data_IF_645630497345
#
_entry.id   IF_645630497345
#
_cell.length_a   1.000
_cell.length_b   1.000
_cell.length_c   1.000
_cell.angle_alpha   90.00
_cell.angle_beta   90.00
_cell.angle_gamma   90.00
#
_symmetry.space_group_name_H-M   'P 1'
#
loop_
_entity.id
_entity.type
_entity.pdbx_description
1 polymer ?
#
# COMPACT_ATOMS: atom_id res chain seq x y z
N UNK A 1 -25.22 -13.52 17.06
CA UNK A 1 -23.80 -12.27 17.93
C UNK A 1 -23.04 -12.91 17.28
N UNK A 2 -22.11 -12.52 16.14
CA UNK A 2 -20.90 -12.85 15.54
C UNK A 2 -19.88 -11.84 16.59
N UNK A 3 -19.46 -12.80 17.45
CA UNK A 3 -18.51 -12.30 18.51
C UNK A 3 -17.51 -11.25 17.68
N UNK A 4 -17.08 -10.33 18.04
CA UNK A 4 -16.15 -9.50 18.15
C UNK A 4 -14.90 -10.51 17.88
N UNK A 5 -13.95 -10.90 17.38
CA UNK A 5 -12.85 -11.64 17.24
C UNK A 5 -12.24 -10.61 16.45
N UNK A 6 -10.76 -10.79 16.66
CA UNK A 6 -9.68 -9.76 15.86
C UNK A 6 -9.28 -10.27 14.67
N UNK A 7 -9.34 -9.33 13.65
CA UNK A 7 -9.18 -9.72 12.26
C UNK A 7 -7.31 -10.41 12.10
N UNK A 8 -6.86 -10.89 11.64
CA UNK A 8 -5.52 -11.14 11.00
C UNK A 8 -4.89 -9.89 10.68
N UNK A 9 -4.10 -9.96 11.19
CA UNK A 9 -2.53 -8.89 10.76
C UNK A 9 -2.63 -8.96 9.57
N UNK A 10 -2.97 -7.54 8.77
CA UNK A 10 -2.83 -7.59 7.29
C UNK A 10 -0.82 -7.20 6.94
N UNK A 11 -0.56 -7.94 6.06
CA UNK A 11 1.06 -7.22 5.91
C UNK A 11 0.91 -6.12 4.77
N UNK A 12 1.80 -5.51 5.18
CA UNK A 12 2.12 -3.93 4.73
C UNK A 12 2.88 -4.47 3.23
N UNK A 13 2.60 -5.34 2.76
CA UNK A 13 3.30 -5.49 1.28
C UNK A 13 2.49 -4.89 -0.16
N UNK A 14 3.26 -4.72 -0.25
CA UNK A 14 2.32 -3.68 -1.66
C UNK A 14 3.24 -3.89 -2.73
N UNK A 15 2.65 -4.41 -3.99
CA UNK A 15 3.19 -5.19 -5.25
C UNK A 15 2.47 -4.26 -6.33
N UNK A 16 2.90 -3.25 -7.35
CA UNK A 16 1.92 -2.49 -8.29
C UNK A 16 1.13 -3.56 -8.86
N UNK A 17 0.35 -3.44 -9.19
CA UNK A 17 -0.47 -4.77 -10.80
C UNK A 17 -0.26 -3.96 -11.80
N UNK A 18 0.12 -4.65 -13.16
CA UNK A 18 0.15 -4.58 -14.39
C UNK A 18 -0.35 -3.44 -14.67
N UNK A 19 -1.98 -3.42 -14.42
CA UNK A 19 -3.05 -2.32 -15.05
C UNK A 19 -3.36 -1.37 -13.99
N UNK A 20 -2.27 -0.35 -13.07
CA UNK A 20 -2.47 0.48 -12.32
C UNK A 20 -3.08 1.23 -12.60
N UNK A 21 -2.95 1.79 -13.97
CA UNK A 21 -3.15 2.93 -14.84
C UNK A 21 -4.31 3.11 -15.15
N UNK A 22 -5.16 1.43 -15.43
CA UNK A 22 -6.52 1.47 -15.74
C UNK A 22 -7.44 1.10 -14.88
N UNK A 23 -6.59 1.29 -13.58
CA UNK A 23 -7.77 0.47 -11.80
C UNK A 23 -7.45 2.32 -11.49
N UNK A 24 -6.27 2.86 -11.31
CA UNK A 24 -6.78 4.45 -11.42
C UNK A 24 -7.46 5.60 -12.09
N UNK A 25 -7.50 5.20 -13.32
CA UNK A 25 -8.44 5.99 -14.36
C UNK A 25 -9.43 5.60 -13.79
N UNK A 26 -10.15 4.13 -13.97
CA UNK A 26 -11.87 4.11 -13.80
C UNK A 26 -12.23 4.48 -11.78
N UNK A 27 -11.28 4.65 -11.41
CA UNK A 27 -11.44 5.45 -9.74
C UNK A 27 -11.99 6.44 -10.06
N UNK A 28 -10.91 6.92 -10.88
CA UNK A 28 -10.98 8.97 -11.40
C UNK A 28 -12.17 9.22 -12.04
N UNK A 29 -12.86 8.07 -12.93
CA UNK A 29 -13.94 8.15 -13.70
C UNK A 29 -15.10 8.14 -12.38
N UNK A 30 -15.29 7.05 -12.34
CA UNK A 30 -16.03 6.66 -10.94
C UNK A 30 -16.45 8.11 -9.83
N UNK A 31 -15.69 8.63 -9.46
CA UNK A 31 -15.49 9.37 -8.39
C UNK A 31 -15.73 11.25 -9.37
N UNK A 32 -15.40 11.30 -10.62
CA UNK A 32 -15.77 12.69 -11.25
C UNK A 32 -16.97 12.56 -12.10
N UNK A 33 -17.72 10.91 -12.24
CA UNK A 33 -18.68 11.11 -12.83
C UNK A 33 -19.40 11.00 -14.34
N UNK A 34 -17.82 11.69 -15.15
CA UNK A 34 -17.41 12.20 -16.42
C UNK A 34 -16.30 11.04 -16.90
N UNK A 35 -16.55 10.35 -18.40
CA UNK A 35 -15.13 9.84 -18.53
C UNK A 35 -13.96 11.11 -18.43
N UNK A 36 -12.90 10.06 -18.47
CA UNK A 36 -11.38 10.63 -18.60
C UNK A 36 -11.13 11.28 -19.60
N UNK A 37 -10.39 12.44 -19.69
CA UNK A 37 -9.90 13.07 -21.03
C UNK A 37 -8.01 12.55 -20.92
N UNK A 38 -7.51 12.72 -22.05
CA UNK A 38 -6.24 12.53 -22.22
C UNK A 38 -5.08 13.28 -21.16
N UNK A 39 -5.54 14.22 -20.31
CA UNK A 39 -5.14 15.11 -19.42
C UNK A 39 -5.74 14.36 -18.23
N UNK A 40 -6.13 13.60 -17.76
CA UNK A 40 -6.95 12.93 -16.51
C UNK A 40 -6.06 12.85 -15.29
N UNK A 41 -4.78 12.85 -15.57
CA UNK A 41 -3.87 12.83 -14.13
C UNK A 41 -3.45 14.25 -13.59
N UNK A 42 -3.92 15.54 -14.27
CA UNK A 42 -3.43 17.01 -14.04
C UNK A 42 -5.49 17.46 -13.25
N UNK A 43 -6.10 16.76 -13.73
CA UNK A 43 -7.18 17.23 -13.32
C UNK A 43 -7.27 17.42 -11.52
N UNK A 44 -7.62 18.64 -11.25
CA UNK A 44 -8.07 18.99 -9.84
C UNK A 44 -8.97 19.02 -9.34
N UNK A 45 -9.45 17.96 -8.57
CA UNK A 45 -10.14 16.88 -7.51
C UNK A 45 -10.84 18.39 -6.45
N UNK A 46 -11.81 18.30 -6.23
CA UNK A 46 -12.45 18.99 -5.23
C UNK A 46 -12.17 17.75 -4.14
N UNK A 47 -12.35 18.60 -2.82
CA UNK A 47 -11.50 17.70 -1.88
C UNK A 47 -12.40 16.67 -1.38
N UNK A 48 -13.91 16.58 -1.65
CA UNK A 48 -14.56 15.51 -1.02
C UNK A 48 -14.74 14.26 -2.35
N UNK A 49 -14.00 15.01 -3.61
CA UNK A 49 -13.71 13.98 -4.74
C UNK A 49 -12.19 13.11 -4.76
N UNK A 50 -11.35 14.31 -3.64
CA UNK A 50 -10.13 13.59 -3.53
C UNK A 50 -9.91 12.29 -2.13
N UNK A 51 -10.64 12.51 -0.97
CA UNK A 51 -11.30 11.65 0.12
C UNK A 51 -12.15 10.56 -0.71
N UNK A 52 -12.80 10.37 -1.37
CA UNK A 52 -13.38 9.49 -2.28
C UNK A 52 -12.62 8.58 -2.95
N UNK A 53 -11.98 9.03 -3.97
CA UNK A 53 -10.79 8.29 -4.47
C UNK A 53 -9.84 7.81 -3.64
N UNK A 54 -9.21 8.36 -2.88
CA UNK A 54 -8.37 7.86 -1.58
C UNK A 54 -9.28 6.72 -1.33
N UNK A 55 -10.14 6.23 -0.93
CA UNK A 55 -11.31 5.14 -0.17
C UNK A 55 -11.47 3.81 -1.08
N UNK A 56 -11.74 4.66 -2.49
CA UNK A 56 -11.80 3.36 -3.36
C UNK A 56 -10.66 2.53 -3.37
N UNK A 57 -9.52 3.45 -3.85
CA UNK A 57 -7.88 2.75 -4.35
C UNK A 57 -7.61 2.17 -2.95
N UNK A 58 -7.54 3.28 -1.59
CA UNK A 58 -7.05 2.10 -0.89
C UNK A 58 -7.85 0.20 -0.49
N UNK A 59 -9.28 0.23 -1.02
CA UNK A 59 -10.16 -0.49 -0.94
C UNK A 59 -9.36 -1.36 -2.36
N UNK A 60 -9.18 -1.29 -3.08
CA UNK A 60 -9.17 -2.24 -4.39
C UNK A 60 -7.54 -2.44 -4.29
N UNK A 61 -6.45 -1.70 -3.73
CA UNK A 61 -5.05 -1.78 -4.10
C UNK A 61 -4.64 -2.32 -2.91
N UNK A 62 -5.60 -2.54 -1.56
CA UNK A 62 -5.09 -3.01 -0.20
C UNK A 62 -4.16 -2.21 0.46
N UNK A 63 -3.83 -1.05 -0.19
CA UNK A 63 -2.28 0.06 0.17
C UNK A 63 -3.40 1.42 0.83
N UNK A 64 -2.93 1.79 1.70
CA UNK A 64 -3.71 3.55 2.40
C UNK A 64 -2.45 4.46 2.19
N UNK A 65 -2.54 5.10 1.48
CA UNK A 65 -1.72 6.58 1.42
C UNK A 65 -1.44 6.99 2.91
N UNK A 66 -0.20 7.14 3.62
CA UNK A 66 -0.25 7.24 4.96
C UNK A 66 -0.25 9.36 5.36
N UNK A 67 -0.91 9.31 6.07
CA UNK A 67 -1.37 10.86 6.58
C UNK A 67 -0.09 11.91 6.08
N UNK A 68 1.41 11.49 6.59
CA UNK A 68 1.93 12.18 6.06
C UNK A 68 2.49 12.82 5.09
N UNK A 69 1.94 11.62 3.85
CA UNK A 69 1.54 11.82 2.31
C UNK A 69 0.56 12.24 1.82
N UNK A 70 -0.52 12.32 2.33
CA UNK A 70 -1.75 13.16 1.98
C UNK A 70 -1.37 14.49 1.07
N UNK A 71 -0.44 15.55 2.13
CA UNK A 71 -0.78 17.24 1.37
C UNK A 71 0.27 16.98 0.08
N UNK A 72 0.94 16.02 -0.51
CA UNK A 72 1.58 15.20 -1.81
C UNK A 72 0.81 14.76 -2.72
N UNK A 73 -0.47 14.03 -2.00
CA UNK A 73 -1.28 13.53 -3.23
C UNK A 73 -2.29 14.34 -3.39
N UNK A 74 -2.67 14.79 -4.08
CA UNK A 74 -3.44 16.09 -4.85
C UNK A 74 -4.04 15.89 -6.04
N UNK A 75 -3.39 15.22 -6.72
CA UNK A 75 -3.96 14.97 -8.07
C UNK A 75 -3.67 13.58 -8.63
N UNK A 76 -4.57 13.50 -9.34
CA UNK A 76 -5.00 11.83 -9.91
C UNK A 76 -3.12 11.26 -10.37
N UNK A 77 -2.52 12.03 -10.65
CA UNK A 77 -0.90 11.91 -11.15
C UNK A 77 0.24 11.52 -10.22
N UNK A 78 0.07 12.16 -8.99
CA UNK A 78 0.43 12.00 -7.68
C UNK A 78 0.41 10.68 -7.05
N UNK A 79 -0.88 10.42 -6.98
CA UNK A 79 -1.26 9.10 -6.55
C UNK A 79 -0.85 8.15 -7.62
N UNK A 80 -0.97 8.04 -8.73
CA UNK A 80 -0.21 7.26 -9.49
C UNK A 80 0.62 6.64 -9.23
N UNK A 81 1.86 7.97 -9.44
CA UNK A 81 3.05 7.88 -8.78
C UNK A 81 3.55 6.70 -7.52
N UNK A 82 2.46 7.25 -6.71
CA UNK A 82 2.74 7.01 -5.53
C UNK A 82 2.73 5.24 -5.69
N UNK A 83 1.51 5.28 -5.87
CA UNK A 83 1.28 3.88 -6.18
C UNK A 83 2.03 2.81 -7.15
N UNK A 84 2.80 3.01 -8.26
CA UNK A 84 3.87 2.64 -9.00
C UNK A 84 5.28 2.31 -7.99
N UNK A 85 5.56 2.95 -6.84
CA UNK A 85 6.37 2.51 -5.93
C UNK A 85 5.93 1.13 -4.86
N UNK A 86 6.48 -0.27 -5.70
CA UNK A 86 6.46 -1.50 -4.42
C UNK A 86 6.93 -0.93 -2.59
N UNK A 87 6.70 -1.42 -1.95
CA UNK A 87 6.69 -1.63 -0.66
C UNK A 87 6.57 -2.81 -0.29
N UNK A 88 7.90 -3.30 0.23
CA UNK A 88 7.70 -5.02 0.54
C UNK A 88 7.96 -4.85 2.21
N UNK A 89 7.14 -5.80 2.47
CA UNK A 89 6.62 -5.87 3.95
C UNK A 89 8.01 -6.72 5.15
N UNK A 90 8.09 -5.34 5.64
CA UNK A 90 9.08 -6.16 6.80
C UNK A 90 10.35 -5.62 6.12
N UNK A 91 10.92 -5.47 6.48
CA UNK A 91 13.14 -5.50 6.06
C UNK A 91 13.38 -5.84 7.11
N UNK A 92 12.85 -6.84 7.90
CA UNK A 92 13.62 -6.99 9.05
C UNK A 92 15.14 -7.38 8.21
N UNK A 93 16.10 -6.61 8.67
CA UNK A 93 17.48 -6.52 7.72
C UNK A 93 18.06 -8.30 7.94
N UNK A 94 17.83 -8.77 8.60
CA UNK A 94 17.98 -10.28 9.09
C UNK A 94 17.73 -10.99 8.02
N UNK A 95 15.85 -10.98 7.49
CA UNK A 95 14.94 -11.79 6.72
C UNK A 95 15.87 -11.57 5.07
N UNK A 96 15.83 -10.09 4.74
CA UNK A 96 17.00 -9.66 3.76
C UNK A 96 18.32 -10.35 3.56
N UNK A 97 19.15 -10.58 4.66
CA UNK A 97 20.26 -10.63 4.66
C UNK A 97 20.02 -12.24 4.67
N UNK A 98 19.45 -12.92 5.22
CA UNK A 98 19.34 -14.00 4.56
C UNK A 98 18.80 -14.82 3.77
N UNK A 99 17.93 -14.21 2.86
CA UNK A 99 17.77 -14.35 1.57
C UNK A 99 18.74 -13.70 0.67
N UNK A 100 19.94 -13.51 1.20
CA UNK A 100 20.92 -13.00 0.50
C UNK A 100 22.32 -14.29 -0.55
N UNK A 101 22.94 -13.85 -1.16
CA UNK A 101 23.67 -14.81 -1.48
C UNK A 101 24.96 -14.34 -0.33
N UNK A 102 24.88 -15.70 0.82
CA UNK A 102 25.87 -15.34 1.89
C UNK A 102 27.42 -16.13 1.03
N UNK A 103 28.17 -15.92 1.28
CA UNK A 103 28.68 -16.52 1.29
C UNK A 103 29.65 -17.89 2.13
N UNK A 104 29.91 -19.23 1.79
CA UNK A 104 29.58 -20.31 2.13
C UNK A 104 30.37 -20.42 3.90
N UNK A 105 31.43 -19.23 4.02
CA UNK A 105 32.07 -18.97 5.57
C UNK A 105 30.94 -18.08 6.56
N UNK A 106 29.87 -17.49 6.19
CA UNK A 106 28.93 -17.36 7.12
C UNK A 106 27.70 -17.54 7.49
N UNK A 107 27.39 -17.98 8.51
CA UNK A 107 26.17 -18.19 9.31
C UNK A 107 25.85 -17.75 9.71
N UNK A 108 24.18 -17.33 9.98
CA UNK A 108 23.44 -16.16 10.88
C UNK A 108 22.40 -17.25 11.55
N UNK A 109 22.71 -17.04 12.93
CA UNK A 109 21.44 -17.51 14.18
C UNK A 109 20.71 -16.79 13.84
N UNK A 110 19.36 -16.79 14.29
CA UNK A 110 18.25 -16.14 14.83
C UNK A 110 17.90 -16.54 16.22
N UNK A 111 17.87 -15.72 17.34
CA UNK A 111 18.39 -15.92 19.05
C UNK A 111 16.99 -14.82 19.35
N UNK A 112 15.83 -14.93 19.14
CA UNK A 112 15.06 -14.21 19.65
C UNK A 112 14.38 -14.67 20.95
N UNK A 113 14.67 -14.86 22.16
CA UNK A 113 14.16 -15.11 23.24
C UNK A 113 12.96 -14.10 23.01
N UNK A 114 11.85 -14.64 23.21
CA UNK A 114 10.45 -13.98 23.54
C UNK A 114 9.51 -14.55 24.39
N UNK A 115 10.41 -13.93 25.64
CA UNK A 115 9.30 -13.58 26.93
C UNK A 115 7.84 -12.93 26.05
N UNK A 116 7.17 -13.96 25.62
CA UNK A 116 5.79 -13.24 25.60
C UNK A 116 4.65 -14.43 24.98
N UNK A 117 4.04 -15.24 25.89
CA UNK A 117 3.63 -16.32 25.64
C UNK A 117 3.28 -17.35 27.03
N UNK A 118 2.88 -16.82 28.53
CA UNK A 118 2.45 -16.94 29.37
C UNK A 118 1.41 -15.96 29.88
N UNK A 119 -0.16 -16.61 29.65
CA UNK A 119 -1.58 -15.55 29.46
C UNK A 119 -2.05 -16.45 29.50
N UNK A 120 -2.86 -17.03 30.02
CA UNK A 120 -4.55 -18.08 29.63
C UNK A 120 -5.19 -17.41 29.50
#
# INVERSE_FOLDING_TARGET
>A
DPSLVMPPFQSRKYQPPEQLEEVVRAAVERVTGTPSGPDWQETQLAEGQRFRLLCELAQELKHMVPNSQLHQTRSPGELLRFYQQPVDADPFAFQELAHSKLPPNIRINWGYNGKGGEGM
#
